data_IF_961629183699
#
_entry.id   IF_961629183699
#
_cell.length_a   1.000
_cell.length_b   1.000
_cell.length_c   1.000
_cell.angle_alpha   90.00
_cell.angle_beta   90.00
_cell.angle_gamma   90.00
#
_symmetry.space_group_name_H-M   'P 1'
#
loop_
_entity.id
_entity.type
_entity.pdbx_description
1 polymer ?
#
# COMPACT_ATOMS: atom_id res chain seq x y z
N UNK A 1 15.04 -12.17 2.14
CA UNK A 1 15.73 -11.05 1.49
C UNK A 1 15.39 -10.52 0.03
N UNK A 2 15.46 -9.20 -0.09
CA UNK A 2 15.26 -8.50 -1.24
C UNK A 2 16.47 -8.31 -1.56
N UNK A 3 16.24 -8.72 -3.48
CA UNK A 3 17.74 -9.02 -3.61
C UNK A 3 17.02 -8.11 -5.29
N UNK A 4 17.81 -7.96 -5.85
CA UNK A 4 17.62 -6.59 -6.70
C UNK A 4 19.03 -6.80 -7.99
N UNK A 5 18.29 -6.94 -9.31
CA UNK A 5 18.83 -6.40 -10.35
C UNK A 5 19.31 -5.28 -11.01
N UNK A 6 20.46 -4.81 -11.32
CA UNK A 6 21.48 -3.49 -11.78
C UNK A 6 20.86 -3.05 -13.58
N UNK A 7 20.28 -4.26 -14.44
CA UNK A 7 19.93 -4.40 -15.42
C UNK A 7 18.58 -3.32 -15.20
N UNK A 8 17.81 -4.61 -15.09
CA UNK A 8 16.13 -4.08 -14.79
C UNK A 8 15.68 -3.65 -13.70
N UNK A 9 16.76 -3.03 -12.58
CA UNK A 9 16.14 -2.21 -11.68
C UNK A 9 14.97 -2.64 -10.97
N UNK A 10 14.75 -4.11 -10.97
CA UNK A 10 13.42 -4.31 -10.19
C UNK A 10 13.77 -5.27 -9.16
N UNK A 11 13.09 -5.11 -7.86
CA UNK A 11 13.09 -5.42 -6.72
C UNK A 11 12.53 -7.34 -6.96
N UNK A 12 13.47 -8.41 -6.30
CA UNK A 12 12.53 -10.03 -6.33
C UNK A 12 13.17 -10.15 -5.00
N UNK A 13 12.17 -11.35 -4.32
CA UNK A 13 12.03 -11.49 -3.09
C UNK A 13 12.70 -12.78 -3.41
N UNK A 14 13.62 -13.47 -3.41
CA UNK A 14 14.97 -14.53 -3.66
C UNK A 14 15.13 -15.07 -4.76
N UNK A 15 15.86 -15.83 -5.02
CA UNK A 15 16.59 -15.82 -6.33
C UNK A 15 18.10 -15.63 -6.18
N UNK A 16 18.87 -16.61 -6.93
CA UNK A 16 20.08 -15.92 -7.22
C UNK A 16 20.20 -15.16 -8.49
N UNK A 17 19.33 -15.57 -9.68
CA UNK A 17 19.57 -14.77 -10.49
C UNK A 17 18.34 -14.03 -11.05
N UNK A 18 18.48 -13.03 -12.12
CA UNK A 18 17.30 -12.68 -12.63
C UNK A 18 16.27 -13.08 -13.38
N UNK A 19 15.33 -13.39 -13.06
CA UNK A 19 14.27 -13.69 -14.47
C UNK A 19 14.07 -13.49 -15.37
N UNK A 20 14.07 -12.25 -15.45
CA UNK A 20 14.00 -11.13 -16.48
C UNK A 20 14.57 -10.83 -17.42
N UNK A 21 16.46 -10.70 -17.04
CA UNK A 21 17.30 -10.40 -17.69
C UNK A 21 17.59 -12.27 -18.48
N UNK A 22 17.69 -11.95 -19.97
CA UNK A 22 18.42 -13.03 -20.59
C UNK A 22 19.74 -13.58 -20.06
N UNK A 23 20.48 -12.80 -19.34
CA UNK A 23 21.97 -13.01 -19.16
C UNK A 23 21.99 -13.35 -17.61
N UNK A 24 22.21 -14.36 -17.43
CA UNK A 24 22.15 -14.76 -16.11
C UNK A 24 22.84 -13.44 -14.74
N UNK A 25 21.83 -12.98 -14.84
CA UNK A 25 22.83 -11.57 -14.34
C UNK A 25 22.21 -11.60 -12.63
N UNK A 26 23.86 -11.89 -11.47
CA UNK A 26 23.54 -12.04 -10.31
C UNK A 26 22.46 -10.91 -9.36
N UNK A 27 21.52 -11.42 -8.90
CA UNK A 27 20.95 -10.63 -7.66
C UNK A 27 21.69 -10.21 -6.23
N UNK A 28 21.70 -8.38 -6.72
CA UNK A 28 22.57 -8.23 -5.29
C UNK A 28 21.93 -8.12 -3.93
N UNK A 29 22.29 -8.34 -2.83
CA UNK A 29 21.44 -9.20 -1.76
C UNK A 29 21.55 -6.95 -0.73
N UNK A 30 20.20 -6.53 -1.05
CA UNK A 30 20.01 -5.10 -0.13
C UNK A 30 20.36 -5.26 1.17
N UNK A 31 20.98 -6.34 2.42
CA UNK A 31 21.30 -6.98 3.74
C UNK A 31 22.81 -6.18 3.39
N UNK A 32 23.93 -6.02 2.28
CA UNK A 32 25.33 -5.79 1.79
C UNK A 32 25.67 -4.71 2.14
N UNK A 33 26.27 -3.99 2.69
CA UNK A 33 26.37 -2.32 3.00
C UNK A 33 27.55 -1.77 1.97
N UNK A 34 28.01 -3.00 1.11
CA UNK A 34 28.42 -2.07 -0.67
C UNK A 34 27.15 -1.82 -1.53
N UNK A 35 26.20 -2.51 -1.02
CA UNK A 35 25.06 -2.55 -2.06
C UNK A 35 24.20 -1.04 -2.02
N UNK A 36 24.61 -0.90 -0.84
CA UNK A 36 23.75 0.94 -0.29
C UNK A 36 23.89 1.60 -0.93
N UNK A 37 25.32 2.01 -2.11
CA UNK A 37 25.08 2.72 -3.19
C UNK A 37 24.06 2.88 -4.01
N UNK A 38 23.44 1.64 -4.21
CA UNK A 38 22.48 1.75 -5.40
C UNK A 38 20.95 1.77 -5.10
N UNK A 39 20.69 2.21 -3.68
CA UNK A 39 19.57 2.43 -3.13
C UNK A 39 18.42 3.62 -3.37
N UNK A 40 19.24 4.35 -3.59
CA UNK A 40 18.28 5.68 -4.65
C UNK A 40 17.28 5.67 -5.55
N UNK A 41 18.38 4.45 -6.53
CA UNK A 41 17.46 4.23 -7.90
C UNK A 41 16.16 2.66 -7.34
N UNK A 42 16.78 2.18 -6.22
CA UNK A 42 15.81 0.97 -6.78
C UNK A 42 14.68 1.68 -5.62
N UNK A 43 14.74 2.74 -5.09
CA UNK A 43 13.40 3.25 -4.55
C UNK A 43 12.18 3.54 -5.47
N UNK A 44 12.27 3.27 -6.85
CA UNK A 44 11.79 3.56 -7.80
C UNK A 44 10.67 1.98 -7.54
N UNK A 45 11.34 1.12 -7.51
CA UNK A 45 10.87 -0.14 -7.46
C UNK A 45 10.19 -0.50 -6.17
N UNK A 46 10.94 -0.27 -4.85
CA UNK A 46 10.53 -0.90 -3.61
C UNK A 46 9.54 -0.13 -3.02
N UNK A 47 9.61 1.44 -3.28
CA UNK A 47 8.47 2.16 -2.73
C UNK A 47 6.76 1.62 -2.58
N UNK A 48 7.50 2.15 -4.35
CA UNK A 48 5.17 1.55 -4.29
C UNK A 48 5.19 0.71 -4.03
N UNK A 49 6.19 -0.75 -3.99
CA UNK A 49 5.25 -2.05 -3.70
C UNK A 49 4.97 -1.92 -1.84
N UNK A 50 5.54 -1.03 -1.37
CA UNK A 50 5.39 -1.36 0.08
C UNK A 50 4.16 -0.44 0.57
N UNK A 51 4.71 1.00 0.12
CA UNK A 51 3.45 1.50 -0.06
C UNK A 51 1.78 0.98 -0.27
N UNK A 52 1.96 0.73 -1.43
CA UNK A 52 0.56 -0.06 -1.90
C UNK A 52 0.58 -1.19 -0.71
N UNK A 53 1.14 -1.89 -0.17
CA UNK A 53 0.35 -2.47 0.59
C UNK A 53 0.22 -1.98 1.55
N UNK A 54 0.88 -1.29 2.68
CA UNK A 54 0.92 -0.27 3.64
C UNK A 54 -0.87 0.78 3.61
N UNK A 55 -1.16 0.96 2.34
CA UNK A 55 -2.48 1.42 1.57
C UNK A 55 -3.42 0.38 2.07
N UNK A 56 -3.27 -0.68 1.54
CA UNK A 56 -4.26 -1.69 1.60
C UNK A 56 -4.41 -2.07 2.74
N UNK A 57 -3.46 -2.23 3.71
CA UNK A 57 -4.27 -2.28 5.17
C UNK A 57 -4.44 -1.15 5.74
N UNK A 58 -4.41 0.22 5.47
CA UNK A 58 -5.08 1.03 5.94
C UNK A 58 -6.77 1.24 5.46
N UNK A 59 -6.87 0.85 4.20
CA UNK A 59 -8.46 1.22 3.68
C UNK A 59 -8.92 -0.18 4.34
N UNK A 60 -7.78 -1.65 4.58
CA UNK A 60 -8.62 -2.68 5.23
C UNK A 60 -8.77 -2.38 6.79
N UNK A 61 -8.25 -1.86 7.45
CA UNK A 61 -8.52 -1.34 9.00
C UNK A 61 -9.76 -0.53 8.57
N UNK A 62 -9.79 0.58 8.42
CA UNK A 62 -10.91 1.57 7.72
C UNK A 62 -12.45 0.97 7.50
N UNK A 63 -12.23 -0.15 6.76
CA UNK A 63 -13.41 -0.88 6.70
C UNK A 63 -13.57 -1.55 7.90
N UNK A 64 -12.74 -2.62 8.67
CA UNK A 64 -13.28 -3.23 9.56
C UNK A 64 -13.95 -2.60 10.89
N UNK A 65 -13.15 -1.32 11.10
CA UNK A 65 -13.66 0.20 11.92
C UNK A 65 -14.86 0.60 11.59
N UNK A 66 -15.52 0.63 10.14
CA UNK A 66 -16.48 0.86 10.08
C UNK A 66 -17.63 0.60 11.06
N UNK A 67 -17.33 -1.24 10.39
CA UNK A 67 -18.31 -2.09 10.90
C UNK A 67 -18.86 -1.67 12.43
N UNK A 68 -18.46 -2.06 13.30
CA UNK A 68 -18.87 -1.49 14.88
C UNK A 68 -19.23 -0.56 15.47
N UNK A 69 -18.33 0.61 14.50
CA UNK A 69 -19.37 1.96 14.42
C UNK A 69 -20.37 2.48 14.11
N UNK A 70 -20.56 1.39 12.61
CA UNK A 70 -22.07 1.60 11.74
C UNK A 70 -23.05 0.81 12.93
N UNK A 71 -22.65 -0.31 13.81
CA UNK A 71 -23.54 -0.94 14.17
C UNK A 71 -23.90 -0.62 16.06
N UNK A 72 -22.82 0.20 16.61
CA UNK A 72 -22.66 1.41 17.52
C UNK A 72 -24.23 2.20 17.35
N UNK A 73 -24.14 3.21 15.98
CA UNK A 73 -25.02 4.00 15.69
C UNK A 73 -26.29 3.28 15.43
N UNK A 74 -26.96 2.19 15.29
CA UNK A 74 -27.83 1.56 14.86
C UNK A 74 -28.58 1.30 16.09
N UNK A 75 -27.62 0.86 16.79
CA UNK A 75 -28.15 -0.25 18.33
C UNK A 75 -28.37 0.98 19.41
N UNK A 76 -27.69 1.92 19.16
CA UNK A 76 -28.07 3.55 20.12
C UNK A 76 -29.18 3.94 19.77
N UNK A 77 -29.18 4.08 18.00
CA UNK A 77 -30.55 4.78 17.71
C UNK A 77 -31.94 3.83 17.91
N UNK A 78 -31.59 2.59 18.09
CA UNK A 78 -33.08 2.01 18.45
C UNK A 78 -33.29 2.42 20.18
N UNK A 79 -32.27 1.84 20.54
CA UNK A 79 -32.64 2.28 22.19
C UNK A 79 -33.25 3.61 22.71
N UNK A 80 -33.19 4.61 21.58
CA UNK A 80 -33.67 5.72 22.52
C UNK A 80 -34.88 6.25 21.56
N UNK A 81 -35.41 5.81 20.56
CA UNK A 81 -36.55 6.11 19.59
C UNK A 81 -37.17 4.86 18.87
N UNK A 82 -36.58 3.96 19.04
CA UNK A 82 -37.56 2.45 18.17
C UNK A 82 -37.86 2.68 16.67
N UNK A 83 -37.07 3.53 16.08
CA UNK A 83 -37.44 4.10 14.68
C UNK A 83 -36.40 3.14 14.30
N UNK A 84 -36.75 1.53 13.37
CA UNK A 84 -35.95 1.07 13.01
C UNK A 84 -35.19 1.65 11.47
N UNK A 85 -36.25 2.17 10.61
CA UNK A 85 -36.06 3.01 9.07
C UNK A 85 -34.90 3.98 9.28
N UNK A 86 -35.02 4.69 10.03
CA UNK A 86 -34.23 5.93 10.44
C UNK A 86 -32.57 5.46 10.85
N UNK A 87 -32.81 4.55 12.35
CA UNK A 87 -31.55 4.21 12.31
C UNK A 87 -30.72 3.32 11.91
N UNK A 88 -31.12 2.21 10.96
CA UNK A 88 -31.14 1.26 9.64
C UNK A 88 -30.11 2.52 8.75
N UNK A 89 -31.03 3.35 8.38
CA UNK A 89 -30.41 4.25 7.17
C UNK A 89 -28.91 4.85 7.80
N UNK A 90 -28.92 5.77 8.97
CA UNK A 90 -28.05 6.66 9.57
C UNK A 90 -26.98 5.15 9.53
N UNK A 91 -27.25 4.19 10.06
CA UNK A 91 -25.70 2.93 10.44
C UNK A 91 -25.22 3.02 8.82
N UNK A 92 -25.91 2.67 8.69
CA UNK A 92 -25.29 2.37 6.80
C UNK A 92 -24.49 3.60 6.09
N UNK A 93 -25.14 4.72 6.28
CA UNK A 93 -24.76 5.93 5.75
C UNK A 93 -23.10 6.29 6.62
N UNK A 94 -22.99 6.00 7.80
CA UNK A 94 -22.13 5.60 8.65
C UNK A 94 -20.86 4.72 8.55
N UNK A 95 -21.26 3.59 7.90
CA UNK A 95 -20.57 2.67 6.92
C UNK A 95 -19.88 3.05 6.01
N UNK A 96 -20.59 3.64 5.26
CA UNK A 96 -20.49 4.60 4.05
C UNK A 96 -19.42 5.32 3.92
N UNK A 97 -19.68 6.15 4.78
CA UNK A 97 -19.01 7.40 5.25
C UNK A 97 -17.61 7.31 5.49
N UNK A 98 -17.64 6.09 6.10
CA UNK A 98 -16.12 5.75 7.22
C UNK A 98 -15.43 4.98 5.96
N UNK A 99 -16.39 4.18 5.45
CA UNK A 99 -15.14 3.29 4.20
C UNK A 99 -14.19 4.17 3.51
N UNK A 100 -15.45 5.09 3.25
CA UNK A 100 -15.17 6.10 1.43
C UNK A 100 -13.95 7.19 2.50
N UNK A 101 -13.91 7.39 3.39
CA UNK A 101 -12.99 8.60 3.58
C UNK A 101 -12.02 8.01 4.24
N UNK A 102 -11.95 6.27 4.32
CA UNK A 102 -10.62 5.80 4.91
C UNK A 102 -9.85 5.74 3.51
N UNK A 103 -10.50 5.09 2.66
CA UNK A 103 -9.90 5.21 0.96
C UNK A 103 -9.28 6.61 0.20
N UNK A 104 -10.24 7.58 0.61
CA UNK A 104 -9.87 8.95 0.29
C UNK A 104 -8.38 9.09 1.06
N UNK A 105 -8.52 8.96 2.30
CA UNK A 105 -6.92 8.90 2.92
C UNK A 105 -5.84 8.79 2.58
N UNK A 106 -6.36 7.16 2.65
CA UNK A 106 -5.39 5.84 2.15
C UNK A 106 -4.57 6.43 0.97
N UNK A 107 -5.72 6.83 -0.38
CA UNK A 107 -5.41 7.33 -1.83
C UNK A 107 -4.61 8.84 -1.60
N UNK A 108 -4.73 9.53 -0.88
CA UNK A 108 -3.88 10.93 -0.65
C UNK A 108 -2.84 10.66 -0.08
N UNK A 109 -2.46 9.16 0.70
CA UNK A 109 -1.45 9.64 1.55
C UNK A 109 -0.42 8.64 0.76
N UNK A 110 -0.96 7.76 -0.08
CA UNK A 110 0.15 6.91 -1.43
C UNK A 110 0.70 7.83 -2.33
N UNK A 111 -0.62 8.85 -2.93
CA UNK A 111 0.03 9.71 -4.15
C UNK A 111 1.23 10.71 -3.50
N UNK A 112 1.12 11.36 -1.91
CA UNK A 112 1.94 12.23 -2.06
C UNK A 112 3.33 11.48 -1.61
N UNK A 113 3.26 9.89 -0.94
CA UNK A 113 4.80 9.39 -0.79
C UNK A 113 4.80 8.89 -2.31
N UNK A 114 4.67 9.20 -3.37
CA UNK A 114 4.76 8.91 -4.80
C UNK A 114 5.56 10.15 -5.76
N UNK A 115 4.71 10.96 -4.88
CA UNK A 115 5.35 12.09 -5.63
C UNK A 115 6.54 12.58 -6.10
N UNK A 116 7.71 11.98 -5.33
CA UNK A 116 9.22 12.03 -5.20
C UNK A 116 9.87 10.78 -5.91
N UNK A 117 9.04 9.80 -6.66
CA UNK A 117 9.35 8.75 -7.45
C UNK A 117 9.61 9.15 -8.86
N UNK A 118 10.65 9.49 -9.29
CA UNK A 118 10.42 9.51 -11.18
C UNK A 118 10.20 8.30 -12.16
N UNK A 119 9.50 8.22 -12.41
CA UNK A 119 8.63 6.97 -13.09
C UNK A 119 10.05 6.61 -14.26
N UNK A 120 10.90 7.39 -14.33
CA UNK A 120 12.07 6.97 -15.17
C UNK A 120 13.08 6.17 -15.17
N UNK A 121 13.22 5.03 -15.26
CA UNK A 121 14.16 3.81 -14.94
C UNK A 121 15.42 4.02 -16.13
N UNK A 122 16.30 4.98 -16.05
CA UNK A 122 17.42 5.28 -17.17
C UNK A 122 17.94 3.91 -16.64
N UNK A 123 18.34 2.99 -17.68
CA UNK A 123 19.02 1.99 -17.82
C UNK A 123 21.04 2.39 -17.10
N UNK A 124 21.55 2.21 -16.22
CA UNK A 124 23.08 2.16 -16.34
C UNK A 124 23.61 0.67 -17.04
N UNK A 125 24.46 0.98 -18.05
CA UNK A 125 25.42 0.23 -18.95
C UNK A 125 26.87 0.89 -18.44
N UNK A 126 27.59 0.43 -17.27
CA UNK A 126 28.27 0.90 -17.34
C UNK A 126 29.45 1.35 -18.53
#
# INVERSE_FOLDING_TARGET
MVKFCLQCKNAFWGGQYCPKCEDEVLLLDMAKEENKKYLPELNVDVRPKYYARSSMLLTCFGFIMALPLGAFVFLRGLSTSGNVPLWGSIGIATIIGISWGSWIVSRKLFDKQMESVQEVKEPQLD
#
